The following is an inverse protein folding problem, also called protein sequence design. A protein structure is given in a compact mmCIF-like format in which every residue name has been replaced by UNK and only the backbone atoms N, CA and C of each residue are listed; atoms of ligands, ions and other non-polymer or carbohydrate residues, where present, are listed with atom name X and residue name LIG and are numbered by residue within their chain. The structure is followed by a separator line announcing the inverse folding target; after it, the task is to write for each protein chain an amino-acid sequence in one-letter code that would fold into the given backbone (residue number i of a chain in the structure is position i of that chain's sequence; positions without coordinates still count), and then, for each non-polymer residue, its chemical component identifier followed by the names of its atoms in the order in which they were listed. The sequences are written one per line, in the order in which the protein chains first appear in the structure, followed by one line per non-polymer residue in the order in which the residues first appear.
data_IF_121208207884
#
_entry.id   IF_121208207884
#
_cell.length_a   1.000
_cell.length_b   1.000
_cell.length_c   1.000
_cell.angle_alpha   90.00
_cell.angle_beta   90.00
_cell.angle_gamma   90.00
#
_symmetry.space_group_name_H-M   'P 1'
#
loop_
_entity.id
_entity.type
_entity.pdbx_description
1 polymer ?
#
# COMPACT_ATOMS: atom_id res chain seq x y z
N UNK A 1 -22.53 42.01 19.49
CA UNK A 1 -21.99 43.38 19.01
C UNK A 1 -21.97 44.17 17.93
N UNK A 2 -22.82 44.88 17.51
CA UNK A 2 -22.92 45.88 16.81
C UNK A 2 -21.25 46.28 16.12
N UNK A 3 -20.74 45.60 14.78
CA UNK A 3 -19.23 45.97 14.76
C UNK A 3 -19.44 45.45 13.21
N UNK A 4 -19.96 46.75 12.44
CA UNK A 4 -19.43 46.83 10.63
C UNK A 4 -19.58 45.34 9.51
N UNK A 5 -21.20 45.51 9.57
CA UNK A 5 -21.39 44.32 8.91
C UNK A 5 -20.79 44.76 7.38
N UNK A 6 -19.66 44.63 6.30
CA UNK A 6 -19.49 44.35 5.37
C UNK A 6 -19.52 42.91 4.52
N UNK A 7 -20.13 42.79 3.46
CA UNK A 7 -20.66 41.63 2.85
C UNK A 7 -19.47 41.59 1.68
N UNK A 8 -18.23 40.60 1.27
CA UNK A 8 -17.44 40.59 0.39
C UNK A 8 -18.50 40.30 -1.00
N UNK A 9 -18.95 41.01 -1.81
CA UNK A 9 -19.77 41.10 -2.88
C UNK A 9 -18.91 40.04 -4.02
N UNK A 10 -17.73 40.60 -4.23
CA UNK A 10 -16.86 40.13 -5.22
C UNK A 10 -15.43 40.20 -5.12
N UNK A 11 -14.77 38.68 -4.45
CA UNK A 11 -13.61 39.07 -4.28
C UNK A 11 -12.73 38.94 -6.12
N UNK A 12 -12.25 39.94 -6.29
CA UNK A 12 -11.59 40.05 -7.46
C UNK A 12 -9.96 39.40 -7.34
N UNK A 13 -9.73 38.78 -8.28
CA UNK A 13 -8.48 37.72 -8.05
C UNK A 13 -8.16 38.48 -9.48
N UNK A 14 -6.44 39.13 -9.14
CA UNK A 14 -5.85 39.71 -10.31
C UNK A 14 -4.88 38.83 -10.99
N UNK A 15 -4.89 38.09 -11.96
CA UNK A 15 -3.93 37.68 -12.45
C UNK A 15 -3.04 38.33 -12.65
N UNK A 16 -1.45 37.79 -11.94
CA UNK A 16 -0.50 38.22 -12.19
C UNK A 16 0.66 36.78 -12.36
N UNK A 17 1.00 37.55 -13.74
CA UNK A 17 1.81 36.82 -14.44
C UNK A 17 3.26 36.91 -14.11
N UNK A 18 3.82 35.44 -13.49
CA UNK A 18 5.07 35.82 -12.99
C UNK A 18 6.17 35.84 -13.68
N UNK A 19 7.01 36.88 -13.42
CA UNK A 19 8.07 37.37 -14.19
C UNK A 19 9.19 36.02 -14.78
N UNK A 20 9.74 36.03 -15.68
CA UNK A 20 10.96 35.02 -16.35
C UNK A 20 11.82 34.53 -15.91
N UNK A 21 11.87 34.89 -15.00
CA UNK A 21 13.00 34.15 -13.46
C UNK A 21 12.07 33.15 -12.64
N UNK A 22 11.28 33.77 -12.31
CA UNK A 22 10.29 33.14 -11.00
C UNK A 22 9.77 31.86 -12.17
N UNK A 23 9.67 31.75 -13.39
CA UNK A 23 9.27 30.66 -13.88
C UNK A 23 9.81 29.84 -14.57
N UNK A 24 11.16 30.12 -14.74
CA UNK A 24 12.51 29.07 -14.68
C UNK A 24 13.00 28.41 -13.55
N UNK A 25 12.58 29.41 -12.27
CA UNK A 25 12.53 28.46 -10.80
C UNK A 25 11.14 27.40 -10.18
N UNK A 26 10.59 27.94 -10.43
CA UNK A 26 9.59 27.13 -10.19
C UNK A 26 9.49 25.75 -11.33
N UNK A 27 10.04 25.89 -12.89
CA UNK A 27 10.48 24.86 -13.77
C UNK A 27 10.88 23.68 -13.10
N UNK A 28 12.50 24.63 -12.55
CA UNK A 28 13.24 23.78 -11.70
C UNK A 28 12.95 23.02 -10.88
N UNK A 29 12.52 23.55 -10.02
CA UNK A 29 11.42 22.87 -8.33
C UNK A 29 10.97 21.82 -9.00
N UNK A 30 10.13 22.36 -9.59
CA UNK A 30 8.99 21.43 -9.71
C UNK A 30 10.02 19.97 -10.79
N UNK A 31 10.77 19.88 -11.86
CA UNK A 31 11.88 18.37 -12.18
C UNK A 31 12.23 18.20 -10.88
N UNK A 32 12.96 18.94 -9.58
CA UNK A 32 13.72 18.25 -8.58
C UNK A 32 12.36 17.54 -8.40
N UNK A 33 11.44 17.92 -7.72
CA UNK A 33 10.51 17.43 -6.78
C UNK A 33 9.71 16.16 -7.64
N UNK A 34 9.69 16.14 -8.75
CA UNK A 34 9.40 14.90 -9.79
C UNK A 34 10.48 13.47 -9.60
N UNK A 35 11.54 14.40 -9.85
CA UNK A 35 12.93 13.35 -9.26
C UNK A 35 13.07 12.99 -7.84
N UNK A 36 12.76 13.78 -6.94
CA UNK A 36 12.79 13.22 -5.60
C UNK A 36 11.51 12.39 -5.22
N UNK A 37 10.30 12.83 -6.00
CA UNK A 37 8.64 11.75 -5.95
C UNK A 37 9.34 10.25 -6.41
N UNK A 38 9.95 10.26 -7.98
CA UNK A 38 10.30 8.87 -8.01
C UNK A 38 11.20 8.61 -7.36
N UNK A 39 12.14 8.87 -6.57
CA UNK A 39 12.91 8.47 -5.76
C UNK A 39 13.09 7.85 -4.91
N UNK A 40 12.48 8.37 -3.70
CA UNK A 40 11.23 7.88 -2.94
C UNK A 40 10.35 6.76 -3.20
N UNK A 41 9.12 6.86 -4.45
CA UNK A 41 8.50 5.59 -4.62
C UNK A 41 9.65 4.67 -4.97
N UNK A 42 10.27 4.35 -5.59
CA UNK A 42 11.73 3.43 -5.35
C UNK A 42 12.39 2.78 -4.27
N UNK A 43 12.45 3.82 -3.29
CA UNK A 43 13.49 3.87 -1.73
C UNK A 43 12.32 3.15 -1.15
N UNK A 44 10.87 3.38 -1.10
CA UNK A 44 9.88 2.74 0.04
C UNK A 44 9.77 0.86 -0.54
N UNK A 45 10.03 0.64 -2.12
CA UNK A 45 10.03 -0.80 -2.31
C UNK A 45 10.83 -1.16 -2.26
N UNK A 46 12.40 -0.73 -2.20
CA UNK A 46 13.85 -1.13 -2.27
C UNK A 46 14.06 -1.82 -0.83
N UNK A 47 12.92 -1.19 0.45
CA UNK A 47 13.22 -1.14 1.46
C UNK A 47 12.47 -2.02 2.26
N UNK A 48 11.15 -2.66 1.44
CA UNK A 48 10.18 -3.45 1.89
C UNK A 48 10.65 -4.65 1.52
N UNK A 49 11.17 -5.19 0.26
CA UNK A 49 12.25 -5.89 -0.01
C UNK A 49 13.54 -6.42 0.57
N UNK A 50 14.38 -5.07 0.95
CA UNK A 50 15.22 -5.15 2.45
C UNK A 50 14.69 -5.97 3.56
N UNK A 51 13.54 -5.41 4.28
CA UNK A 51 12.80 -6.51 5.03
C UNK A 51 12.42 -7.50 4.59
N UNK A 52 12.06 -7.93 3.53
CA UNK A 52 11.64 -9.31 3.27
C UNK A 52 13.16 -10.32 3.27
N UNK A 53 13.96 -9.69 2.67
CA UNK A 53 15.35 -10.86 2.80
C UNK A 53 15.82 -10.67 3.67
N UNK A 54 15.73 -9.76 5.31
CA UNK A 54 16.36 -9.58 6.38
C UNK A 54 15.39 -11.39 7.02
N UNK A 55 14.19 -11.09 6.92
CA UNK A 55 13.24 -12.24 7.16
C UNK A 55 13.98 -13.71 7.13
N UNK A 56 14.53 -13.80 5.87
CA UNK A 56 14.83 -14.89 5.56
C UNK A 56 15.35 -15.63 6.50
N UNK A 57 16.81 -14.62 6.82
CA UNK A 57 17.71 -14.49 7.45
C UNK A 57 17.54 -14.51 8.88
N UNK A 58 16.48 -14.01 9.34
CA UNK A 58 15.60 -14.29 11.02
C UNK A 58 15.16 -15.92 11.17
N UNK A 59 14.62 -16.15 9.73
CA UNK A 59 14.00 -17.65 10.28
C UNK A 59 15.29 -18.55 9.93
N UNK A 60 16.40 -18.46 9.42
CA UNK A 60 17.45 -19.43 8.83
C UNK A 60 17.88 -19.73 10.63
N UNK A 61 18.05 -18.14 11.31
CA UNK A 61 18.72 -17.97 12.62
C UNK A 61 17.94 -18.88 13.72
N UNK A 62 16.89 -18.99 13.40
CA UNK A 62 15.70 -19.26 14.34
C UNK A 62 15.82 -20.71 14.51
N UNK A 63 15.55 -20.97 13.30
CA UNK A 63 16.00 -22.78 12.87
C UNK A 63 17.58 -23.17 13.74
N UNK A 64 18.50 -22.39 13.78
CA UNK A 64 19.65 -22.79 14.67
C UNK A 64 18.94 -22.88 16.29
N UNK A 65 18.77 -21.87 16.54
CA UNK A 65 18.20 -22.02 18.33
C UNK A 65 17.03 -22.58 18.94
N UNK A 66 16.12 -23.06 17.92
CA UNK A 66 14.71 -24.00 18.38
C UNK A 66 15.58 -25.81 17.49
N UNK A 67 15.45 -26.51 18.54
CA UNK A 67 15.95 -27.94 18.09
C UNK A 67 14.52 -28.75 17.65
N UNK A 68 14.45 -29.18 16.34
CA UNK A 68 12.80 -29.68 15.93
C UNK A 68 11.78 -29.01 15.42
N UNK A 69 12.51 -27.91 14.78
CA UNK A 69 11.67 -27.03 13.51
C UNK A 69 12.84 -26.68 12.76
N UNK A 70 12.11 -26.67 11.21
CA UNK A 70 13.06 -26.66 10.14
C UNK A 70 12.37 -25.43 9.53
N UNK A 71 13.37 -24.69 9.19
CA UNK A 71 12.72 -22.95 8.39
C UNK A 71 11.68 -23.52 7.64
N UNK A 72 11.72 -24.76 7.44
CA UNK A 72 10.53 -24.92 6.28
C UNK A 72 8.75 -25.15 6.83
N UNK A 73 8.93 -25.34 8.17
CA UNK A 73 7.48 -25.18 8.91
C UNK A 73 7.38 -24.01 9.10
N UNK A 74 8.90 -23.31 9.86
CA UNK A 74 8.41 -20.88 10.05
C UNK A 74 7.96 -20.90 8.95
N UNK A 75 8.10 -21.25 7.40
CA UNK A 75 7.77 -20.62 5.95
C UNK A 75 5.97 -21.28 5.81
N UNK A 76 6.11 -22.23 5.91
CA UNK A 76 4.45 -22.49 6.19
C UNK A 76 3.74 -21.94 7.08
N UNK A 77 4.52 -22.01 8.27
CA UNK A 77 3.09 -21.36 9.36
C UNK A 77 2.71 -19.63 8.28
N UNK A 78 3.84 -18.82 8.21
CA UNK A 78 3.83 -17.20 7.57
C UNK A 78 3.03 -17.43 6.64
N UNK A 79 3.10 -18.29 5.44
CA UNK A 79 2.34 -18.75 4.36
C UNK A 79 0.47 -18.93 4.77
N UNK A 80 0.51 -19.42 6.15
CA UNK A 80 -0.99 -19.63 6.43
C UNK A 80 -1.24 -18.58 6.90
N UNK A 81 -0.46 -18.04 7.33
CA UNK A 81 -1.08 -16.48 8.41
C UNK A 81 -1.47 -15.77 7.16
N UNK A 82 -0.43 -15.47 6.08
CA UNK A 82 -0.67 -14.73 5.10
C UNK A 82 -1.57 -14.57 4.36
N UNK A 83 -2.57 -16.36 4.58
CA UNK A 83 -3.19 -16.30 3.66
C UNK A 83 -4.35 -16.12 4.08
N UNK A 84 -4.66 -16.09 5.40
CA UNK A 84 -5.62 -15.63 6.51
C UNK A 84 -5.85 -14.18 6.57
N UNK A 85 -4.98 -13.60 6.68
CA UNK A 85 -4.50 -11.80 6.50
C UNK A 85 -5.74 -11.57 5.39
N UNK A 86 -5.24 -11.91 4.19
CA UNK A 86 -5.57 -11.51 2.94
C UNK A 86 -6.93 -11.65 2.27
N UNK A 87 -7.25 -12.81 3.57
CA UNK A 87 -9.03 -13.92 3.54
C UNK A 87 -9.72 -11.91 4.05
N UNK A 88 -8.98 -11.83 5.57
CA UNK A 88 -9.78 -10.82 6.39
C UNK A 88 -9.49 -9.90 6.07
N UNK A 89 -8.43 -8.85 5.06
CA UNK A 89 -8.59 -8.04 4.17
C UNK A 89 -9.72 -7.64 3.31
N UNK A 90 -9.98 -9.11 2.57
CA UNK A 90 -11.09 -8.81 1.55
C UNK A 90 -12.49 -8.73 2.11
N UNK A 91 -12.31 -9.93 2.91
CA UNK A 91 -13.21 -9.88 3.79
C UNK A 91 -14.10 -8.86 4.87
N UNK A 92 -12.88 -7.93 5.06
CA UNK A 92 -13.13 -6.89 5.98
C UNK A 92 -13.47 -5.42 5.22
N UNK A 93 -13.02 -5.16 3.93
CA UNK A 93 -13.68 -4.42 3.38
C UNK A 93 -15.57 -4.46 2.79
N UNK A 94 -16.16 -3.39 3.58
CA UNK A 94 -17.73 -3.47 3.74
C UNK A 94 -18.54 -3.71 3.12
N UNK A 95 -18.18 -3.98 1.55
CA UNK A 95 -18.63 -4.39 0.41
C UNK A 95 -18.49 -5.81 -0.37
N UNK A 96 -17.26 -6.44 0.24
CA UNK A 96 -16.74 -7.23 -0.93
C UNK A 96 -17.24 -8.81 -0.42
N UNK A 97 -18.34 -9.21 -1.31
CA UNK A 97 -18.99 -10.86 -1.32
C UNK A 97 -17.97 -11.74 -1.85
N UNK A 98 -17.15 -12.23 -1.25
CA UNK A 98 -16.19 -13.45 -1.42
C UNK A 98 -16.66 -14.27 -1.68
N UNK A 99 -16.66 -14.87 -2.51
CA UNK A 99 -17.08 -16.26 -3.19
C UNK A 99 -16.31 -17.04 -3.41
N UNK A 100 -15.45 -17.86 -1.95
CA UNK A 100 -14.74 -19.00 -1.92
C UNK A 100 -14.67 -20.27 -2.81
N UNK A 101 -13.93 -19.79 -4.08
CA UNK A 101 -14.74 -21.67 -5.15
C UNK A 101 -13.39 -22.65 -4.10
N UNK A 102 -13.37 -23.78 -3.69
CA UNK A 102 -12.77 -24.28 -3.39
C UNK A 102 -11.76 -25.06 -4.78
N UNK A 103 -10.22 -24.82 -4.87
CA UNK A 103 -10.33 -25.67 -5.80
C UNK A 103 -9.75 -26.83 -5.09
N UNK A 104 -10.85 -27.75 -5.45
CA UNK A 104 -10.46 -29.23 -5.60
C UNK A 104 -11.90 -29.86 -6.81
N UNK A 105 -10.98 -30.99 -7.57
CA UNK A 105 -11.88 -31.71 -8.37
C UNK A 105 -13.05 -32.03 -8.51
N UNK A 106 -13.77 -31.83 -6.98
CA UNK A 106 -14.94 -32.21 -6.62
C UNK A 106 -16.51 -30.56 -6.41
N UNK A 107 -15.55 -29.41 -6.03
CA UNK A 107 -15.82 -28.17 -5.73
C UNK A 107 -16.85 -28.06 -6.70
N UNK A 108 -16.49 -27.90 -8.11
CA UNK A 108 -17.31 -27.66 -8.79
C UNK A 108 -18.19 -28.42 -9.09
N UNK A 109 -18.45 -29.39 -8.51
CA UNK A 109 -19.70 -30.71 -8.95
C UNK A 109 -20.84 -29.89 -7.39
N UNK A 110 -20.34 -29.78 -6.27
CA UNK A 110 -21.22 -29.15 -5.03
C UNK A 110 -21.48 -27.43 -5.15
N UNK A 111 -21.05 -26.99 -6.14
CA UNK A 111 -21.84 -25.83 -6.74
C UNK A 111 -22.80 -25.83 -7.37
N UNK A 112 -22.24 -26.75 -8.41
CA UNK A 112 -23.44 -26.88 -9.61
C UNK A 112 -25.16 -27.53 -8.60
N UNK A 113 -24.90 -28.23 -7.61
CA UNK A 113 -25.97 -28.82 -6.69
C UNK A 113 -26.63 -27.61 -6.04
N UNK A 114 -25.79 -26.75 -5.64
CA UNK A 114 -25.87 -25.35 -4.70
C UNK A 114 -26.98 -24.30 -5.92
N UNK A 115 -26.67 -24.72 -6.88
CA UNK A 115 -28.11 -23.45 -7.76
C UNK A 115 -29.02 -24.12 -7.96
#
# INVERSE_FOLDING_TARGET
MSAYGYEIVQKHTFDIEPDVHVKLSINEINAEDEARSKYLSGVGIAQQCQAIVGLKESLLGFSVNMPGTTAKDAFDMVLLTQYFDTMKEIGGSSKSSAVFILHGPGAVHDIATQI
#
